data_IF_929224329703
#
_entry.id   IF_929224329703
#
_cell.length_a   1.000
_cell.length_b   1.000
_cell.length_c   1.000
_cell.angle_alpha   90.00
_cell.angle_beta   90.00
_cell.angle_gamma   90.00
#
_symmetry.space_group_name_H-M   'P 1'
#
loop_
_entity.id
_entity.type
_entity.pdbx_description
1 polymer ?
#
# COMPACT_ATOMS: atom_id res chain seq x y z
N UNK A 1 -22.91 -13.58 -2.59
CA UNK A 1 -23.64 -12.83 -1.52
C UNK A 1 -23.35 -11.35 -1.69
N UNK A 2 -24.81 -10.98 -1.22
CA UNK A 2 -24.97 -9.67 -1.89
C UNK A 2 -24.14 -8.68 -0.20
N UNK A 3 -23.51 -7.63 -0.41
CA UNK A 3 -23.32 -6.84 0.34
C UNK A 3 -22.44 -7.30 1.33
N UNK A 4 -21.51 -8.60 1.40
CA UNK A 4 -20.74 -9.33 2.14
C UNK A 4 -19.57 -10.05 1.83
N UNK A 5 -18.62 -9.54 2.30
CA UNK A 5 -17.09 -10.15 2.09
C UNK A 5 -17.18 -11.42 2.74
N UNK A 6 -16.56 -12.52 2.00
CA UNK A 6 -15.69 -13.72 3.08
C UNK A 6 -14.23 -13.47 2.70
N UNK A 7 -14.00 -13.11 4.58
CA UNK A 7 -12.33 -12.70 4.58
C UNK A 7 -11.61 -14.01 5.13
N UNK A 8 -10.67 -14.36 4.90
CA UNK A 8 -9.75 -15.65 5.61
C UNK A 8 -8.53 -14.04 6.36
N UNK A 9 -9.15 -14.85 7.79
CA UNK A 9 -7.79 -14.16 9.26
C UNK A 9 -6.83 -15.14 9.41
N UNK A 10 -5.68 -14.80 8.82
CA UNK A 10 -4.44 -16.07 9.60
C UNK A 10 -4.14 -15.88 11.22
N UNK A 11 -3.98 -16.17 11.92
CA UNK A 11 -3.00 -16.14 12.81
C UNK A 11 -1.94 -17.46 13.53
N UNK A 12 -1.20 -16.43 13.89
CA UNK A 12 0.17 -17.31 14.38
C UNK A 12 -0.25 -18.32 15.58
N UNK A 13 -0.49 -19.44 15.36
CA UNK A 13 -0.64 -20.50 17.10
C UNK A 13 0.45 -20.81 17.66
N UNK A 14 0.98 -21.35 18.43
CA UNK A 14 2.24 -22.08 19.21
C UNK A 14 1.62 -23.23 19.23
N UNK A 15 2.60 -24.13 18.49
CA UNK A 15 2.88 -25.78 18.40
C UNK A 15 3.15 -26.22 19.76
N UNK A 16 2.63 -26.50 20.88
CA UNK A 16 3.80 -26.83 22.36
C UNK A 16 4.21 -27.92 22.13
N UNK A 17 4.30 -28.87 20.82
CA UNK A 17 5.41 -30.04 21.23
C UNK A 17 6.69 -29.76 20.17
N UNK A 18 6.08 -28.99 18.76
CA UNK A 18 7.23 -28.38 18.43
C UNK A 18 7.95 -26.98 19.16
N UNK A 19 7.57 -26.22 19.57
CA UNK A 19 7.47 -25.25 19.80
C UNK A 19 7.81 -23.88 18.75
N UNK A 20 6.80 -24.00 18.10
CA UNK A 20 7.14 -23.57 16.42
C UNK A 20 5.57 -22.83 16.02
N UNK A 21 5.78 -21.77 15.63
CA UNK A 21 3.95 -20.73 15.10
C UNK A 21 3.64 -21.17 13.62
N UNK A 22 2.71 -21.42 13.93
CA UNK A 22 2.04 -21.87 12.64
C UNK A 22 0.81 -21.12 12.40
N UNK A 23 0.73 -20.51 11.10
CA UNK A 23 -0.71 -20.09 10.65
C UNK A 23 -1.95 -20.73 10.46
N UNK A 24 -2.56 -20.24 11.61
CA UNK A 24 -3.79 -21.08 11.55
C UNK A 24 -4.89 -19.75 10.79
N UNK A 25 -5.68 -20.42 9.76
CA UNK A 25 -6.55 -19.33 8.83
C UNK A 25 -8.27 -19.71 9.44
N UNK A 26 -9.08 -18.79 9.61
CA UNK A 26 -10.50 -18.77 9.92
C UNK A 26 -11.06 -18.00 9.11
N UNK A 27 -12.35 -18.26 8.82
CA UNK A 27 -13.13 -17.41 7.63
C UNK A 27 -13.94 -16.82 8.58
N UNK A 28 -14.16 -15.35 8.12
CA UNK A 28 -15.09 -14.50 8.99
C UNK A 28 -15.68 -13.89 7.57
N UNK A 29 -17.02 -13.77 7.85
CA UNK A 29 -17.61 -12.47 6.93
C UNK A 29 -17.94 -11.50 7.54
N UNK A 30 -18.04 -10.23 6.59
CA UNK A 30 -17.83 -8.98 6.83
C UNK A 30 -19.21 -8.11 5.84
N UNK A 31 -20.22 -7.00 6.42
CA UNK A 31 -20.37 -6.37 5.71
C UNK A 31 -20.01 -5.65 5.22
N UNK A 32 -20.21 -5.77 3.76
CA UNK A 32 -19.60 -4.55 2.67
C UNK A 32 -20.55 -3.88 1.97
N UNK A 33 -21.01 -2.39 2.41
CA UNK A 33 -22.26 -2.02 1.68
C UNK A 33 -22.34 -1.19 0.43
N UNK A 34 -20.80 -1.41 0.11
CA UNK A 34 -20.32 -0.99 -1.61
C UNK A 34 -20.17 -1.29 -2.07
N UNK A 35 -19.80 -3.08 -2.27
CA UNK A 35 -19.28 -4.20 -2.68
C UNK A 35 -18.04 -3.43 -3.26
N UNK A 36 -17.31 -3.01 -2.28
CA UNK A 36 -15.96 -2.27 -2.81
C UNK A 36 -14.42 -3.54 -3.26
N UNK A 37 -14.76 -4.26 -2.23
CA UNK A 37 -13.51 -5.47 -1.89
C UNK A 37 -13.81 -6.50 -3.53
N UNK A 38 -12.25 -6.37 -3.49
CA UNK A 38 -12.13 -7.49 -4.96
C UNK A 38 -11.16 -8.77 -4.13
N UNK A 39 -11.41 -10.02 -4.78
CA UNK A 39 -10.46 -11.00 -4.55
C UNK A 39 -9.19 -11.12 -3.95
N UNK A 40 -8.83 -11.01 -3.16
CA UNK A 40 -7.11 -10.81 -2.40
C UNK A 40 -6.60 -9.26 -1.92
N UNK A 41 -7.84 -8.48 -1.99
CA UNK A 41 -7.53 -7.64 -1.31
C UNK A 41 -6.90 -8.21 0.18
N UNK A 42 -6.43 -7.38 1.35
CA UNK A 42 -6.15 -6.95 2.67
C UNK A 42 -7.09 -6.13 2.86
N UNK A 43 -8.03 -6.38 3.94
CA UNK A 43 -8.82 -5.59 4.70
C UNK A 43 -9.27 -5.85 5.86
N UNK A 44 -9.07 -4.27 6.85
CA UNK A 44 -9.29 -4.22 7.95
C UNK A 44 -10.98 -4.69 8.51
N UNK A 45 -10.87 -5.04 9.21
CA UNK A 45 -12.78 -5.71 9.92
C UNK A 45 -12.58 -5.15 11.16
N UNK A 46 -13.96 -4.49 11.33
CA UNK A 46 -13.84 -4.19 12.95
C UNK A 46 -15.38 -4.82 13.09
N UNK A 47 -15.72 -4.99 14.36
CA UNK A 47 -16.56 -5.63 15.25
C UNK A 47 -17.82 -4.67 14.85
N UNK A 48 -19.02 -5.50 14.88
CA UNK A 48 -20.32 -4.67 14.95
C UNK A 48 -20.37 -4.78 16.39
N UNK A 49 -21.33 -3.68 16.78
CA UNK A 49 -21.57 -3.79 18.50
C UNK A 49 -22.56 -4.86 18.19
N UNK A 50 -23.44 -5.15 17.34
CA UNK A 50 -24.56 -5.93 17.06
C UNK A 50 -24.54 -6.95 16.18
N UNK A 51 -24.68 -7.95 15.75
CA UNK A 51 -24.77 -9.12 14.39
C UNK A 51 -25.86 -8.89 13.90
N UNK A 52 -25.74 -8.85 12.60
CA UNK A 52 -26.59 -8.55 11.39
C UNK A 52 -27.20 -9.69 11.31
N UNK A 53 -26.13 -10.75 11.13
CA UNK A 53 -26.85 -12.01 10.49
C UNK A 53 -26.02 -13.12 11.15
N UNK A 54 -26.42 -14.56 11.38
CA UNK A 54 -25.94 -15.61 11.86
C UNK A 54 -24.59 -15.55 11.75
N UNK A 55 -23.36 -15.10 10.75
CA UNK A 55 -22.36 -15.33 10.86
C UNK A 55 -21.87 -13.55 10.59
N UNK A 56 -22.54 -12.96 10.12
CA UNK A 56 -22.50 -11.30 9.84
C UNK A 56 -21.79 -10.94 11.18
N UNK A 57 -20.77 -10.85 11.96
CA UNK A 57 -20.57 -10.16 13.32
C UNK A 57 -19.66 -8.71 12.67
N UNK A 58 -19.23 -8.45 11.55
CA UNK A 58 -18.05 -7.78 11.62
C UNK A 58 -18.54 -6.75 10.31
N UNK A 59 -17.54 -5.82 10.47
CA UNK A 59 -18.35 -4.75 9.30
C UNK A 59 -16.85 -4.13 8.67
N UNK A 60 -16.89 -4.66 6.94
CA UNK A 60 -15.47 -3.79 6.41
C UNK A 60 -14.88 -2.19 6.97
N UNK A 61 -14.22 -1.64 7.55
CA UNK A 61 -13.33 -0.56 7.89
C UNK A 61 -13.08 0.03 6.59
N UNK A 62 -12.23 -0.58 6.22
CA UNK A 62 -11.04 0.05 5.49
C UNK A 62 -10.64 -1.06 4.08
N UNK A 63 -9.95 -0.67 3.13
CA UNK A 63 -9.43 -1.62 2.39
C UNK A 63 -8.02 -1.12 2.54
N UNK A 64 -7.30 -2.27 3.35
CA UNK A 64 -5.66 -1.38 3.95
C UNK A 64 -5.22 -1.83 2.00
N UNK A 65 -4.98 -2.58 1.55
CA UNK A 65 -4.11 -2.84 0.68
C UNK A 65 -4.88 -3.86 -0.61
N UNK A 66 -5.40 -2.55 -1.97
CA UNK A 66 -5.85 -3.00 -3.00
C UNK A 66 -5.19 -4.11 -4.06
N UNK A 67 -5.97 -5.42 -4.22
CA UNK A 67 -4.88 -5.99 -4.91
C UNK A 67 -4.82 -5.25 -6.30
N UNK A 68 -3.39 -5.32 -6.92
CA UNK A 68 -2.77 -4.63 -8.00
C UNK A 68 -3.20 -3.18 -8.14
N UNK A 69 -3.10 -2.28 -6.90
CA UNK A 69 -2.85 -0.92 -7.15
C UNK A 69 -2.65 -0.92 -5.22
N UNK A 70 -1.46 -1.58 -5.04
CA UNK A 70 -1.21 -0.96 -3.91
C UNK A 70 0.05 0.28 -3.53
N UNK A 71 -0.51 1.01 -2.62
CA UNK A 71 -0.18 2.49 -2.31
C UNK A 71 0.81 2.15 -1.14
N UNK A 72 2.31 2.90 -1.52
CA UNK A 72 2.60 2.56 0.00
C UNK A 72 2.77 3.45 1.35
N UNK A 73 2.61 2.87 2.73
CA UNK A 73 2.04 3.80 3.40
C UNK A 73 3.20 4.38 4.09
N UNK A 74 4.24 4.35 3.80
CA UNK A 74 5.49 5.03 3.68
C UNK A 74 5.47 6.38 3.14
N UNK A 75 5.60 6.25 1.50
CA UNK A 75 6.42 7.45 0.79
C UNK A 75 4.54 7.53 0.15
N UNK A 76 3.00 7.01 0.09
CA UNK A 76 2.18 7.73 -0.50
C UNK A 76 2.34 7.12 -2.00
N UNK A 77 3.39 6.73 -2.84
CA UNK A 77 3.36 5.99 -3.80
C UNK A 77 2.59 5.00 -4.17
N UNK A 78 2.61 4.51 -5.77
CA UNK A 78 1.86 3.26 -5.57
C UNK A 78 3.38 2.57 -5.86
N UNK A 79 3.10 1.23 -5.66
CA UNK A 79 4.33 0.29 -5.63
C UNK A 79 3.75 -1.02 -6.54
N UNK A 80 4.18 -1.72 -7.47
CA UNK A 80 4.32 -2.97 -7.61
C UNK A 80 5.57 -4.11 -7.11
N UNK A 81 5.37 -4.63 -6.20
CA UNK A 81 5.71 -5.58 -5.33
C UNK A 81 7.09 -4.84 -4.13
N UNK A 82 8.40 -5.10 -5.05
CA UNK A 82 9.30 -3.67 -4.31
C UNK A 82 9.90 -2.34 -5.18
N UNK A 83 8.84 -2.64 -6.02
CA UNK A 83 9.50 -1.52 -7.06
C UNK A 83 8.21 -0.30 -7.00
N UNK A 84 8.87 1.06 -7.14
CA UNK A 84 7.35 2.45 -7.01
C UNK A 84 7.42 2.12 -8.85
N UNK A 85 5.86 2.44 -9.15
CA UNK A 85 5.54 2.62 -10.28
C UNK A 85 6.07 3.82 -11.06
N UNK A 86 5.92 4.97 -10.41
CA UNK A 86 6.74 5.85 -10.63
C UNK A 86 8.27 5.88 -10.17
N UNK A 87 8.54 6.27 -11.89
CA UNK A 87 10.08 6.66 -11.34
C UNK A 87 10.53 7.98 -10.62
N UNK A 88 10.92 7.06 -9.18
CA UNK A 88 11.91 8.54 -8.49
C UNK A 88 12.56 9.60 -9.45
N UNK A 89 12.39 9.75 -10.29
CA UNK A 89 12.11 11.12 -10.63
C UNK A 89 12.07 12.31 -9.72
N UNK A 90 12.94 12.64 -9.22
CA UNK A 90 12.73 14.18 -8.58
C UNK A 90 13.49 15.08 -9.49
N UNK A 91 13.15 14.61 -11.05
CA UNK A 91 13.46 15.62 -12.55
C UNK A 91 12.45 15.96 -13.13
N UNK A 92 10.94 15.74 -12.38
CA UNK A 92 9.73 16.29 -13.14
C UNK A 92 9.80 17.86 -12.33
N UNK A 93 10.58 18.29 -11.79
CA UNK A 93 10.76 19.95 -11.23
C UNK A 93 12.62 20.66 -12.04
N UNK A 94 12.82 19.94 -12.79
CA UNK A 94 14.10 20.49 -14.03
C UNK A 94 13.21 20.82 -14.91
N UNK A 95 12.44 21.97 -15.25
CA UNK A 95 12.28 22.13 -16.56
C UNK A 95 13.91 22.45 -17.29
N UNK A 96 13.48 22.63 -18.60
CA UNK A 96 14.39 22.83 -19.79
C UNK A 96 15.22 24.08 -19.44
N UNK A 97 14.43 25.38 -18.56
CA UNK A 97 14.79 26.30 -18.93
C UNK A 97 15.97 26.49 -16.86
N UNK A 98 16.11 25.37 -16.31
CA UNK A 98 17.00 25.05 -15.25
C UNK A 98 18.00 24.22 -16.05
N UNK A 99 17.79 23.73 -16.58
CA UNK A 99 19.02 22.86 -17.20
C UNK A 99 20.11 23.92 -18.05
N UNK A 100 19.76 24.89 -18.67
CA UNK A 100 20.07 25.70 -19.58
C UNK A 100 20.73 26.56 -17.99
N UNK A 101 20.19 27.22 -17.32
CA UNK A 101 20.80 28.21 -16.32
C UNK A 101 21.39 27.50 -15.38
N UNK A 102 21.87 26.05 -15.16
CA UNK A 102 22.65 25.50 -14.87
C UNK A 102 24.25 24.94 -15.70
N UNK A 103 23.98 25.00 -17.11
CA UNK A 103 24.73 24.88 -18.04
C UNK A 103 25.44 26.10 -18.12
N UNK A 104 24.82 27.84 -18.24
CA UNK A 104 25.37 29.00 -18.20
C UNK A 104 26.37 29.50 -16.84
N UNK A 105 25.94 28.80 -15.60
CA UNK A 105 26.21 28.88 -14.50
C UNK A 105 27.76 28.42 -14.34
N UNK A 106 28.25 27.01 -14.92
CA UNK A 106 29.28 26.10 -14.92
C UNK A 106 30.21 26.64 -15.81
N UNK A 107 29.67 27.44 -17.44
CA UNK A 107 30.50 27.90 -18.44
C UNK A 107 31.22 28.71 -17.58
N UNK A 108 30.50 29.74 -16.60
CA UNK A 108 30.84 30.71 -16.08
C UNK A 108 32.16 30.85 -14.85
N UNK A 109 31.56 29.72 -13.98
CA UNK A 109 32.70 28.93 -13.39
C UNK A 109 34.02 28.61 -13.43
N UNK A 110 34.08 27.93 -14.87
CA UNK A 110 35.53 27.43 -15.35
C UNK A 110 36.10 28.62 -16.34
N UNK A 111 35.68 29.62 -16.79
CA UNK A 111 35.96 30.76 -17.38
C UNK A 111 37.09 31.75 -16.27
N UNK A 112 36.53 31.87 -14.62
CA UNK A 112 37.28 32.21 -12.97
C UNK A 112 38.78 31.72 -13.08
N UNK A 113 38.76 30.17 -13.28
CA UNK A 113 39.34 29.12 -12.86
C UNK A 113 40.74 29.32 -13.83
N UNK A 114 40.79 30.02 -15.09
CA UNK A 114 42.22 30.15 -15.55
C UNK A 114 42.60 31.20 -15.95
N UNK A 115 42.78 32.20 -14.66
CA UNK A 115 43.13 33.45 -14.69
C UNK A 115 44.06 32.95 -13.44
N UNK A 116 45.03 32.77 -13.74
CA UNK A 116 46.12 33.13 -12.56
C UNK A 116 47.29 32.02 -12.93
#
# INVERSE_FOLDING_TARGET
MLKTAKVRVTRLVLDPYLLKFFNKRKTYFAHDPLQQCTVGDIVLLKALPERRSKHVKHELSEIVFKVGKVIDPVTGKACAGTKFLETLSDSDSLTELDATYLSEKLQELNVSSTEK
#
